data_IF_879247852407
#
_entry.id   IF_879247852407
#
_cell.length_a   1.000
_cell.length_b   1.000
_cell.length_c   1.000
_cell.angle_alpha   90.00
_cell.angle_beta   90.00
_cell.angle_gamma   90.00
#
_symmetry.space_group_name_H-M   'P 1'
#
loop_
_entity.id
_entity.type
_entity.pdbx_description
1 polymer ?
#
# COMPACT_ATOMS: atom_id res chain seq x y z
N UNK A 1 -7.57 9.88 -10.39
CA UNK A 1 -6.19 10.51 -11.13
C UNK A 1 -5.44 9.23 -11.44
N UNK A 2 -4.47 9.13 -12.34
CA UNK A 2 -3.44 8.58 -12.43
C UNK A 2 -1.74 8.60 -12.48
N UNK A 3 -1.38 7.90 -11.34
CA UNK A 3 -0.03 8.49 -10.93
C UNK A 3 0.85 7.49 -11.43
N UNK A 4 1.97 6.84 -12.53
CA UNK A 4 1.96 6.15 -13.26
C UNK A 4 3.55 5.93 -13.52
N UNK A 5 4.72 4.99 -13.19
CA UNK A 5 5.28 4.48 -13.71
C UNK A 5 6.85 6.21 -12.72
N UNK A 6 6.26 6.17 -11.77
CA UNK A 6 7.05 7.38 -10.69
C UNK A 6 7.93 7.01 -10.16
N UNK A 7 9.52 7.32 -9.93
CA UNK A 7 10.10 7.57 -8.97
C UNK A 7 10.25 8.32 -7.50
N UNK A 8 9.91 7.93 -6.71
CA UNK A 8 10.01 8.86 -5.40
C UNK A 8 10.89 8.21 -4.22
N UNK A 9 11.77 8.84 -3.98
CA UNK A 9 12.61 8.74 -2.99
C UNK A 9 13.39 9.94 -2.12
N UNK A 10 14.18 9.86 -1.19
CA UNK A 10 15.21 10.93 -0.40
C UNK A 10 13.88 12.00 -0.04
N UNK A 11 12.68 11.56 0.40
CA UNK A 11 11.60 12.06 1.26
C UNK A 11 11.48 12.43 2.62
N UNK A 12 11.42 13.26 3.25
CA UNK A 12 11.30 13.25 4.59
C UNK A 12 10.04 13.03 5.42
N UNK A 13 8.94 13.56 4.47
CA UNK A 13 7.56 12.97 5.28
C UNK A 13 6.88 12.31 4.36
N UNK A 14 6.03 12.42 3.58
CA UNK A 14 5.40 11.65 2.73
C UNK A 14 5.92 11.53 1.04
N UNK A 15 6.02 10.25 0.42
CA UNK A 15 6.04 9.81 -0.88
C UNK A 15 5.23 10.66 -1.80
N UNK A 16 4.20 9.38 -1.95
CA UNK A 16 3.05 9.85 -2.47
C UNK A 16 2.12 9.73 -1.36
N UNK A 17 1.07 10.65 -2.00
CA UNK A 17 -0.01 11.46 -0.94
C UNK A 17 -1.29 11.44 -1.48
N UNK A 18 -2.34 10.32 -1.14
CA UNK A 18 -3.60 10.44 -1.45
C UNK A 18 -4.49 11.04 -0.16
N UNK A 19 -4.65 12.42 -0.72
CA UNK A 19 -5.48 13.29 0.24
C UNK A 19 -7.09 13.59 -0.03
N UNK A 20 -8.22 12.94 0.99
CA UNK A 20 -9.63 12.90 0.66
C UNK A 20 -9.56 12.93 -0.97
N UNK A 21 -8.86 11.46 -1.16
CA UNK A 21 -8.83 11.09 -2.94
C UNK A 21 -9.49 9.66 -2.90
N UNK A 22 -10.27 10.21 -4.55
CA UNK A 22 -11.09 8.85 -4.58
C UNK A 22 -11.25 8.60 -6.55
N UNK A 23 -11.27 7.52 -6.89
CA UNK A 23 -10.89 7.15 -8.16
C UNK A 23 -10.00 7.53 -8.73
N UNK A 24 -8.76 7.13 -8.05
CA UNK A 24 -7.12 7.17 -8.48
C UNK A 24 -6.58 6.02 -8.87
N UNK A 25 -5.89 5.46 -9.29
CA UNK A 25 -4.83 4.92 -9.54
C UNK A 25 -3.24 5.15 -9.45
N UNK A 26 -2.58 4.46 -8.46
CA UNK A 26 -1.17 4.88 -8.25
C UNK A 26 -0.80 2.98 -9.06
N UNK A 27 0.14 2.85 -9.94
CA UNK A 27 1.16 1.78 -9.92
C UNK A 27 2.09 1.95 -10.98
N UNK A 28 2.78 0.87 -10.62
CA UNK A 28 4.24 0.57 -11.41
C UNK A 28 5.40 1.65 -10.83
N UNK A 29 5.08 2.31 -9.59
CA UNK A 29 5.83 3.17 -8.89
C UNK A 29 6.95 2.51 -7.99
N UNK A 30 7.95 3.40 -8.02
CA UNK A 30 9.36 2.86 -7.38
C UNK A 30 9.06 3.86 -5.78
N UNK A 31 9.24 3.69 -4.81
CA UNK A 31 8.93 4.46 -3.70
C UNK A 31 9.50 3.86 -2.66
N UNK A 32 11.26 4.82 -2.64
CA UNK A 32 12.08 3.99 -1.49
C UNK A 32 12.70 5.19 -1.00
N UNK A 33 13.99 4.92 0.22
CA UNK A 33 14.48 5.74 1.08
C UNK A 33 14.12 6.98 1.33
N UNK A 34 12.89 6.31 2.00
CA UNK A 34 11.85 7.49 2.26
C UNK A 34 12.23 7.32 3.85
N UNK A 35 12.80 8.48 4.65
CA UNK A 35 12.57 8.60 6.17
C UNK A 35 10.95 8.69 6.73
N UNK A 36 10.08 9.10 6.11
CA UNK A 36 8.53 8.87 6.50
C UNK A 36 7.61 7.97 5.43
N UNK A 37 6.69 8.13 5.29
CA UNK A 37 5.69 6.86 4.72
C UNK A 37 5.94 6.78 2.99
N UNK A 38 6.03 5.78 2.70
CA UNK A 38 5.83 5.89 1.03
C UNK A 38 4.76 5.89 0.82
N UNK A 39 3.92 5.46 0.71
CA UNK A 39 2.46 6.00 0.48
C UNK A 39 1.44 6.24 1.48
N UNK A 40 0.92 7.69 1.95
CA UNK A 40 0.56 7.78 2.73
C UNK A 40 -0.94 8.17 2.37
N UNK A 41 -1.96 7.49 2.67
CA UNK A 41 -3.58 7.34 2.75
C UNK A 41 -4.22 8.41 3.86
N UNK A 42 -4.79 9.64 3.32
CA UNK A 42 -5.43 10.48 4.37
C UNK A 42 -6.69 11.09 4.54
N UNK A 43 -7.67 10.83 4.78
CA UNK A 43 -9.23 11.21 4.85
C UNK A 43 -8.54 12.82 5.65
N UNK A 44 -9.31 13.47 5.47
CA UNK A 44 -9.91 15.13 6.14
C UNK A 44 -11.09 15.34 5.47
N UNK A 45 -11.86 15.39 6.55
CA UNK A 45 -13.50 15.84 6.25
C UNK A 45 -14.08 15.66 5.30
N UNK A 46 -13.85 14.40 4.56
CA UNK A 46 -13.89 13.59 3.87
C UNK A 46 -13.60 12.38 3.54
N UNK A 47 -13.86 11.33 2.61
CA UNK A 47 -13.65 10.18 2.24
C UNK A 47 -12.11 10.11 1.03
N UNK A 48 -11.47 8.78 1.60
CA UNK A 48 -10.68 8.27 0.58
C UNK A 48 -10.80 6.81 0.15
N UNK A 49 -11.41 6.77 -0.76
CA UNK A 49 -12.11 5.83 -1.26
C UNK A 49 -12.06 5.40 -2.68
N UNK A 50 -12.02 4.07 -3.08
CA UNK A 50 -12.07 3.54 -4.62
C UNK A 50 -11.04 4.10 -5.28
N UNK A 51 -9.80 3.72 -4.51
CA UNK A 51 -8.56 4.00 -5.27
C UNK A 51 -7.54 2.34 -5.61
N UNK A 52 -6.96 1.97 -6.30
CA UNK A 52 -6.17 1.34 -7.18
C UNK A 52 -4.35 1.65 -6.65
N UNK A 53 -3.77 0.95 -5.64
CA UNK A 53 -2.66 0.90 -5.68
C UNK A 53 -1.87 -0.26 -6.01
N UNK A 54 -1.56 -0.52 -6.53
CA UNK A 54 -1.07 -1.72 -7.74
C UNK A 54 0.37 -1.65 -8.32
N UNK A 55 1.22 -3.05 -8.41
CA UNK A 55 2.37 -2.96 -9.29
C UNK A 55 3.61 -2.48 -8.76
N UNK A 56 3.42 -1.50 -7.16
CA UNK A 56 4.42 -0.64 -6.69
C UNK A 56 5.56 -1.69 -6.33
N UNK A 57 6.55 -1.01 -6.51
CA UNK A 57 7.59 -1.62 -4.72
C UNK A 57 7.94 0.10 -4.15
N UNK A 58 8.34 -0.54 -3.22
CA UNK A 58 7.88 -0.26 -1.84
C UNK A 58 8.78 -0.28 -0.30
N UNK A 59 9.82 0.15 -0.60
CA UNK A 59 11.17 -0.57 0.26
C UNK A 59 12.37 0.64 0.52
N UNK A 60 12.71 0.27 1.71
CA UNK A 60 13.35 1.08 2.69
C UNK A 60 13.01 2.20 3.30
N UNK A 61 11.42 2.43 3.50
CA UNK A 61 10.81 3.74 3.99
C UNK A 61 10.44 3.17 5.18
N UNK A 62 10.14 4.60 5.72
CA UNK A 62 10.04 4.13 7.87
C UNK A 62 8.67 3.60 7.45
N UNK A 63 7.78 4.00 7.10
CA UNK A 63 6.17 3.18 6.47
C UNK A 63 6.15 2.32 4.70
N UNK A 64 6.05 1.86 4.95
CA UNK A 64 5.68 1.59 3.21
C UNK A 64 4.31 2.29 2.59
N UNK A 65 3.17 1.61 3.36
CA UNK A 65 2.03 2.50 3.29
C UNK A 65 1.01 2.73 4.79
N UNK A 66 0.94 3.73 4.91
CA UNK A 66 0.12 3.97 5.84
C UNK A 66 -1.34 4.47 5.90
N UNK A 67 -2.52 4.32 6.77
CA UNK A 67 -3.58 5.11 6.48
C UNK A 67 -4.00 6.02 8.08
N UNK A 68 -4.38 7.40 7.52
CA UNK A 68 -4.70 7.87 8.86
C UNK A 68 -5.89 8.62 8.50
N UNK A 69 -6.56 9.46 9.73
CA UNK A 69 -7.97 10.46 9.10
C UNK A 69 -8.16 11.68 10.12
N UNK A 70 -8.72 13.02 9.84
CA UNK A 70 -9.19 13.98 10.25
C UNK A 70 -10.68 14.31 10.27
N UNK A 71 -11.44 13.71 10.84
CA UNK A 71 -12.96 13.18 10.80
C UNK A 71 -13.47 12.85 9.25
N UNK A 72 -12.99 11.86 8.67
CA UNK A 72 -13.11 11.53 7.37
C UNK A 72 -12.96 9.67 7.53
N UNK A 73 -12.98 9.40 6.63
CA UNK A 73 -13.01 7.72 6.36
C UNK A 73 -12.58 7.41 4.78
N UNK A 74 -11.75 6.30 5.28
CA UNK A 74 -11.22 5.74 4.36
C UNK A 74 -11.26 4.37 4.46
N UNK A 75 -11.67 3.85 3.15
CA UNK A 75 -12.71 2.70 2.86
C UNK A 75 -12.41 1.96 1.30
N UNK A 76 -13.12 0.60 0.76
CA UNK A 76 -12.80 0.25 -0.54
C UNK A 76 -11.86 0.78 -1.41
N UNK A 77 -10.70 0.88 -0.95
CA UNK A 77 -9.33 1.03 -1.70
C UNK A 77 -9.00 -0.23 -1.76
N UNK A 78 -8.31 -0.43 -2.88
CA UNK A 78 -7.61 -1.73 -3.46
C UNK A 78 -6.13 -1.44 -3.64
N UNK A 79 -5.90 -2.76 -2.54
CA UNK A 79 -3.74 -2.65 -2.70
C UNK A 79 -3.32 -4.00 -2.94
N UNK A 80 -2.87 -3.88 -3.81
CA UNK A 80 -2.61 -5.50 -4.27
C UNK A 80 -1.57 -5.54 -5.44
N UNK A 81 -0.33 -6.74 -5.30
CA UNK A 81 0.70 -6.68 -6.36
C UNK A 81 1.89 -6.08 -6.29
N UNK A 82 1.89 -5.28 -4.89
CA UNK A 82 2.88 -4.26 -4.35
C UNK A 82 3.61 -5.28 -3.47
N UNK A 83 5.19 -4.87 -3.78
CA UNK A 83 6.55 -5.51 -3.29
C UNK A 83 6.64 -4.58 -2.48
N UNK A 84 6.94 -4.87 -0.60
CA UNK A 84 6.94 -4.60 0.52
C UNK A 84 8.41 -5.42 1.24
N UNK A 85 9.30 -4.61 1.11
CA UNK A 85 10.88 -4.97 1.50
C UNK A 85 11.59 -3.72 2.47
N UNK A 86 12.03 -4.46 3.41
CA UNK A 86 13.17 -3.76 4.68
C UNK A 86 12.30 -2.08 4.82
N UNK A 87 11.11 -2.10 4.91
CA UNK A 87 10.13 -1.10 5.74
C UNK A 87 10.49 -1.07 6.72
N UNK A 88 10.86 0.20 7.78
CA UNK A 88 10.38 -0.47 9.01
C UNK A 88 9.11 -0.67 9.50
N UNK A 89 8.20 -0.44 9.39
CA UNK A 89 6.56 -0.92 8.78
C UNK A 89 6.16 -1.44 8.09
N UNK A 90 6.03 -2.42 7.25
CA UNK A 90 5.81 -2.43 5.41
C UNK A 90 4.06 -1.92 5.47
N UNK A 91 2.77 -1.98 6.51
CA UNK A 91 1.86 -1.33 6.00
C UNK A 91 1.75 -0.91 7.59
N UNK A 92 0.54 -0.19 7.64
CA UNK A 92 -0.55 0.53 8.99
C UNK A 92 -1.58 0.54 8.46
N UNK A 93 -2.54 -0.19 8.20
CA UNK A 93 -3.98 0.19 7.75
C UNK A 93 -5.40 0.09 9.32
N UNK A 94 -6.05 0.86 9.67
CA UNK A 94 -6.54 0.82 10.45
C UNK A 94 -8.02 1.16 9.87
N UNK A 95 -8.15 1.16 9.26
CA UNK A 95 -10.16 1.10 8.09
C UNK A 95 -10.09 -0.23 7.20
N UNK A 96 -11.23 0.18 6.47
CA UNK A 96 -11.78 -1.09 5.77
C UNK A 96 -11.12 -0.89 4.56
N UNK A 97 -10.25 -1.15 4.12
CA UNK A 97 -9.70 -1.27 2.93
C UNK A 97 -9.00 -3.07 2.42
N UNK A 98 -8.94 -3.28 0.95
CA UNK A 98 -8.71 -4.71 0.51
C UNK A 98 -7.13 -5.11 0.37
N UNK A 99 -6.69 -5.55 0.67
CA UNK A 99 -5.06 -6.09 0.52
C UNK A 99 -4.83 -7.16 -0.52
N UNK A 100 -6.30 -7.77 -0.97
CA UNK A 100 -5.73 -8.80 -1.76
C UNK A 100 -7.00 -8.65 -2.50
N UNK A 101 -6.83 -9.13 -3.66
CA UNK A 101 -7.39 -9.42 -5.47
C UNK A 101 -7.97 -10.50 -5.05
N UNK A 102 -8.07 -11.46 -4.60
CA UNK A 102 -8.81 -13.08 -4.75
C UNK A 102 -8.07 -13.59 -5.76
N UNK A 103 -7.87 -15.02 -5.38
CA UNK A 103 -7.32 -16.11 -6.00
C UNK A 103 -7.97 -15.75 -7.26
N UNK A 104 -6.61 -16.31 -8.15
CA UNK A 104 -5.69 -16.72 -8.25
C UNK A 104 -4.39 -15.33 -8.13
N UNK A 105 -5.26 -14.09 -8.74
CA UNK A 105 -4.25 -12.88 -8.22
C UNK A 105 -3.64 -12.98 -7.11
N UNK A 106 -3.83 -12.94 -6.05
CA UNK A 106 -2.84 -12.92 -4.67
C UNK A 106 -2.87 -11.12 -4.55
N UNK A 107 -2.63 -11.24 -3.03
CA UNK A 107 -2.31 -9.88 -2.74
C UNK A 107 -0.75 -9.69 -2.69
N UNK A 108 0.01 -8.55 -2.29
CA UNK A 108 1.29 -7.99 -1.98
C UNK A 108 2.50 -8.99 -1.49
N UNK A 109 3.14 -8.43 -2.11
CA UNK A 109 4.27 -9.09 -1.16
C UNK A 109 5.30 -8.71 -0.09
N UNK A 110 5.64 -9.38 1.03
CA UNK A 110 5.83 -9.03 2.23
C UNK A 110 7.31 -9.73 2.48
N UNK A 111 8.33 -9.07 2.44
CA UNK A 111 9.45 -9.76 3.28
C UNK A 111 9.89 -10.10 4.19
N UNK A 112 8.77 -10.05 5.17
CA UNK A 112 8.42 -10.69 6.54
C UNK A 112 7.38 -11.45 6.33
N UNK A 113 6.61 -11.50 5.56
CA UNK A 113 5.29 -12.98 5.39
C UNK A 113 6.09 -14.50 5.79
N UNK A 114 5.72 -14.60 6.81
CA UNK A 114 6.15 -16.20 7.41
C UNK A 114 4.90 -17.22 7.32
N UNK A 115 3.89 -16.97 6.49
CA UNK A 115 3.01 -18.06 6.60
C UNK A 115 3.69 -19.48 5.55
N UNK A 116 2.52 -19.90 5.78
CA UNK A 116 2.49 -21.22 5.06
C UNK A 116 1.95 -21.29 3.17
N UNK A 117 2.54 -22.19 2.30
CA UNK A 117 2.15 -21.76 0.83
C UNK A 117 1.77 -23.60 1.03
N UNK A 118 0.68 -24.28 1.16
CA UNK A 118 0.91 -25.80 0.91
C UNK A 118 0.59 -26.58 -0.21
N UNK A 119 -0.10 -25.67 -1.14
CA UNK A 119 -0.70 -25.84 -2.68
C UNK A 119 1.22 -25.80 -3.15
N UNK A 120 1.95 -24.95 -2.97
CA UNK A 120 2.98 -24.51 -3.29
C UNK A 120 2.66 -23.45 -5.18
N UNK A 121 1.64 -22.79 -4.97
CA UNK A 121 1.19 -21.95 -6.31
C UNK A 121 2.05 -20.74 -6.47
N UNK A 122 2.63 -20.78 -4.83
CA UNK A 122 3.84 -19.65 -4.78
C UNK A 122 2.59 -17.97 -4.16
N UNK A 123 1.64 -18.63 -4.03
CA UNK A 123 0.41 -17.29 -2.99
C UNK A 123 0.42 -18.20 -1.45
N UNK A 124 1.10 -17.11 -0.36
CA UNK A 124 0.61 -17.77 0.78
C UNK A 124 -1.03 -18.01 1.20
N UNK A 125 -0.72 -19.32 1.42
CA UNK A 125 -2.30 -19.64 2.32
C UNK A 125 -2.87 -19.06 4.08
N UNK A 126 -1.84 -18.85 4.04
CA UNK A 126 -2.17 -17.78 5.32
C UNK A 126 -1.82 -16.56 5.95
N UNK A 127 -3.26 -15.59 5.83
CA UNK A 127 -3.54 -14.54 5.84
C UNK A 127 -2.40 -13.82 6.54
N UNK A 128 -1.83 -12.55 5.74
CA UNK A 128 -1.12 -11.52 7.02
C UNK A 128 -1.77 -10.62 7.31
N UNK A 129 -0.55 -10.49 8.85
CA UNK A 129 -1.10 -9.63 10.04
C UNK A 129 -0.89 -8.48 10.13
#
# INVERSE_FOLDING_TARGET
>A
VNVLNCEVHDISDYGLYLFTATNCNIGRCNVYDNEGTGVYIFAFWGDTKDNIIADCNLYNNNYGIRTNDYNGFIYDNLIYHNNFADNTQNANDKYANTWDNGYPSGGNYWDDYTGEDNDGDGIGDTPYH
#
